data_IF_875248063454
#
_entry.id   IF_875248063454
#
_cell.length_a   1.000
_cell.length_b   1.000
_cell.length_c   1.000
_cell.angle_alpha   90.00
_cell.angle_beta   90.00
_cell.angle_gamma   90.00
#
_symmetry.space_group_name_H-M   'P 1'
#
loop_
_entity.id
_entity.type
_entity.pdbx_description
1 polymer ?
#
# COMPACT_ATOMS: atom_id res chain seq x y z
N UNK A 1 17.43 2.13 -11.80
CA UNK A 1 16.66 2.21 -11.00
C UNK A 1 17.20 2.92 -9.78
N UNK A 2 16.22 3.38 -9.09
CA UNK A 2 16.89 3.88 -7.94
C UNK A 2 15.87 3.06 -7.01
N UNK A 3 16.76 2.71 -5.67
CA UNK A 3 16.43 1.91 -4.17
C UNK A 3 15.48 2.35 -3.58
N UNK A 4 14.09 1.76 -3.24
CA UNK A 4 13.29 2.45 -2.09
C UNK A 4 13.94 3.14 -1.10
N UNK A 5 15.06 2.22 -0.67
CA UNK A 5 16.33 2.80 0.74
C UNK A 5 16.82 4.33 0.01
N UNK A 6 17.24 4.49 -1.08
CA UNK A 6 17.85 5.72 -1.30
C UNK A 6 16.17 6.51 -1.74
N UNK A 7 15.56 6.45 -1.99
CA UNK A 7 14.39 7.52 -1.48
C UNK A 7 14.03 7.63 -0.28
N UNK A 8 14.38 6.81 0.86
CA UNK A 8 13.68 7.07 2.21
C UNK A 8 14.91 7.86 3.14
N UNK A 9 16.39 7.94 2.31
CA UNK A 9 17.32 8.50 3.27
C UNK A 9 17.12 9.98 3.22
N UNK A 10 16.64 10.53 2.59
CA UNK A 10 16.32 11.98 2.45
C UNK A 10 15.06 12.52 3.96
N UNK A 11 14.65 11.52 4.55
CA UNK A 11 13.32 11.97 5.07
C UNK A 11 13.58 11.90 7.06
N UNK A 12 13.16 12.41 7.75
CA UNK A 12 13.52 13.06 8.86
C UNK A 12 13.47 11.46 9.50
N UNK A 13 13.91 10.85 10.64
CA UNK A 13 13.64 10.15 11.59
C UNK A 13 12.24 9.86 11.61
N UNK A 14 11.47 8.94 11.95
CA UNK A 14 9.90 8.74 11.57
C UNK A 14 9.03 9.05 11.48
N UNK A 15 9.52 10.22 10.19
CA UNK A 15 8.83 10.81 9.26
C UNK A 15 8.46 9.63 8.06
N UNK A 16 6.92 9.81 7.60
CA UNK A 16 6.48 9.05 6.44
C UNK A 16 6.61 9.15 5.36
N UNK A 17 7.36 7.95 4.62
CA UNK A 17 7.94 7.88 3.60
C UNK A 17 6.52 7.46 2.38
N UNK A 18 6.58 7.22 0.97
CA UNK A 18 5.99 6.61 0.16
C UNK A 18 6.19 5.11 0.91
N UNK A 19 7.04 4.76 0.67
CA UNK A 19 7.11 2.92 0.90
C UNK A 19 6.74 2.59 2.48
N UNK A 20 6.94 3.45 3.34
CA UNK A 20 5.94 3.68 4.54
C UNK A 20 4.53 3.87 4.29
N UNK A 21 3.86 4.77 3.47
CA UNK A 21 2.31 4.55 3.25
C UNK A 21 1.92 3.76 2.57
N UNK A 22 2.63 2.71 1.45
CA UNK A 22 2.45 2.12 1.18
C UNK A 22 1.85 0.43 2.02
N UNK A 23 3.11 0.33 2.71
CA UNK A 23 3.19 -0.62 4.00
C UNK A 23 2.08 -0.76 5.01
N UNK A 24 1.73 0.53 5.54
CA UNK A 24 1.00 1.39 6.09
C UNK A 24 -0.75 0.33 5.70
N UNK A 25 -1.05 1.29 3.97
CA UNK A 25 -2.12 1.24 3.84
C UNK A 25 -2.63 -0.50 3.89
N UNK A 26 -1.49 -1.28 2.95
CA UNK A 26 -1.60 -2.80 3.15
C UNK A 26 -1.98 -3.13 4.54
N UNK A 27 -1.52 -2.67 5.27
CA UNK A 27 -1.58 -3.18 6.89
C UNK A 27 -3.14 -2.79 7.19
N UNK A 28 -3.19 -1.60 7.36
CA UNK A 28 -4.75 -1.35 7.28
C UNK A 28 -5.72 -2.65 6.91
N UNK A 29 -5.25 -2.43 5.16
CA UNK A 29 -6.44 -3.42 4.62
C UNK A 29 -6.50 -4.56 4.97
N UNK A 30 -5.41 -5.83 5.55
CA UNK A 30 -4.89 -6.52 5.84
C UNK A 30 -6.11 -6.59 7.62
N UNK A 31 -6.04 -5.79 8.18
CA UNK A 31 -6.92 -5.48 9.64
C UNK A 31 -5.75 -5.58 10.56
N UNK A 32 -3.92 -5.39 10.17
CA UNK A 32 -2.76 -5.57 10.82
C UNK A 32 -2.73 -4.11 11.83
N UNK A 33 -1.93 -4.77 12.95
CA UNK A 33 -1.44 -3.52 13.89
C UNK A 33 0.29 -3.72 14.01
N UNK A 34 0.51 -4.67 12.95
CA UNK A 34 1.88 -5.07 13.10
C UNK A 34 2.23 -5.57 11.64
N UNK A 35 3.45 -5.17 11.06
CA UNK A 35 3.87 -5.79 10.00
C UNK A 35 4.84 -7.07 10.61
N UNK A 36 4.54 -7.36 11.63
CA UNK A 36 5.32 -8.75 12.00
C UNK A 36 4.20 -10.10 12.55
N UNK A 37 3.97 -11.14 11.88
CA UNK A 37 3.41 -12.40 12.73
C UNK A 37 4.63 -13.37 12.93
N UNK A 38 4.15 -13.63 14.26
CA UNK A 38 4.97 -14.74 14.47
C UNK A 38 6.62 -14.70 15.33
N UNK A 39 6.87 -12.85 14.55
CA UNK A 39 8.73 -13.12 14.58
C UNK A 39 8.91 -12.96 13.33
N UNK A 40 8.12 -12.99 11.86
CA UNK A 40 8.51 -13.03 10.61
C UNK A 40 7.59 -11.76 9.83
N UNK A 41 8.20 -11.20 9.19
CA UNK A 41 7.41 -10.08 7.83
C UNK A 41 5.93 -10.89 7.55
N UNK A 42 4.98 -9.96 8.04
CA UNK A 42 3.79 -10.13 7.65
C UNK A 42 3.88 -10.60 5.88
N UNK A 43 2.71 -11.54 5.88
CA UNK A 43 2.28 -12.22 4.45
C UNK A 43 1.64 -10.47 3.95
N UNK A 44 1.38 -9.89 4.01
CA UNK A 44 0.17 -8.96 3.11
C UNK A 44 1.25 -8.35 2.74
N UNK A 45 2.40 -8.36 2.90
CA UNK A 45 3.93 -7.09 2.52
C UNK A 45 4.20 -7.15 1.09
N UNK A 46 4.33 -6.36 0.14
CA UNK A 46 5.46 -6.62 -0.94
C UNK A 46 6.06 -6.82 -1.26
N UNK A 47 6.37 -8.13 -1.82
CA UNK A 47 7.60 -8.35 -2.36
C UNK A 47 8.66 -7.64 -3.23
N UNK A 48 9.73 -7.52 -3.03
CA UNK A 48 10.61 -6.31 -3.48
C UNK A 48 11.09 -5.12 -3.00
N UNK A 49 10.40 -4.89 -1.73
CA UNK A 49 10.66 -3.54 -1.15
C UNK A 49 11.66 -4.13 -0.44
N UNK A 50 13.13 -2.91 0.17
CA UNK A 50 14.17 -3.57 1.42
C UNK A 50 13.24 -3.25 2.53
N UNK A 51 12.87 -4.13 3.32
CA UNK A 51 12.76 -3.87 4.59
C UNK A 51 13.79 -3.74 5.72
N UNK A 52 14.25 -2.28 5.60
CA UNK A 52 15.21 -2.18 6.41
C UNK A 52 14.88 -1.75 8.28
N UNK A 53 15.60 -1.59 8.98
CA UNK A 53 15.45 -1.24 10.11
C UNK A 53 14.09 0.02 9.73
N UNK A 54 14.30 1.35 9.27
CA UNK A 54 13.95 2.55 9.66
C UNK A 54 12.63 2.28 9.15
N UNK A 55 12.31 1.57 8.02
CA UNK A 55 11.01 1.46 7.13
C UNK A 55 9.91 0.61 7.88
N UNK A 56 10.47 -0.50 8.88
CA UNK A 56 10.02 -1.31 9.71
C UNK A 56 9.98 -0.61 11.12
N UNK A 57 10.47 -0.02 11.35
CA UNK A 57 10.30 0.80 12.52
C UNK A 57 8.89 2.22 12.65
N UNK A 58 8.95 2.85 11.23
CA UNK A 58 8.23 3.40 10.68
C UNK A 58 6.49 2.86 10.25
N UNK A 59 6.81 1.97 9.69
CA UNK A 59 5.51 0.89 9.20
C UNK A 59 5.01 0.56 10.68
N UNK A 60 5.63 0.03 11.91
CA UNK A 60 5.30 -0.38 13.04
C UNK A 60 4.70 1.44 13.70
N UNK A 61 5.13 2.01 13.85
CA UNK A 61 4.91 3.22 14.57
C UNK A 61 3.68 3.35 14.45
N UNK A 62 3.09 3.77 12.88
CA UNK A 62 1.94 3.97 12.19
C UNK A 62 0.71 3.11 12.25
N UNK A 63 0.99 1.53 12.53
CA UNK A 63 0.11 0.45 12.15
C UNK A 63 -0.31 0.24 13.55
N UNK A 64 0.36 0.92 14.95
CA UNK A 64 0.25 0.61 16.07
C UNK A 64 -0.04 1.77 16.67
N UNK A 65 0.00 3.18 16.58
CA UNK A 65 -0.11 4.47 17.32
C UNK A 65 -1.12 5.27 17.00
N UNK A 66 -0.77 5.62 15.19
CA UNK A 66 -1.36 6.36 14.22
C UNK A 66 -2.74 6.03 14.20
N UNK A 67 -3.46 7.08 14.40
CA UNK A 67 -5.02 7.02 13.88
C UNK A 67 -5.02 7.03 12.72
N UNK A 68 -5.89 5.97 11.94
CA UNK A 68 -5.83 5.78 10.54
C UNK A 68 -6.27 7.19 9.88
N UNK A 69 -7.14 8.02 10.34
CA UNK A 69 -7.70 9.47 9.90
C UNK A 69 -6.13 10.38 9.73
N UNK A 70 -5.52 10.51 11.07
CA UNK A 70 -4.38 11.25 10.85
C UNK A 70 -3.35 10.74 9.77
N UNK A 71 -3.16 9.11 9.94
CA UNK A 71 -2.36 8.69 8.70
C UNK A 71 -2.60 8.73 7.38
N UNK A 72 -3.90 9.38 7.09
CA UNK A 72 -4.38 9.24 5.28
C UNK A 72 -4.48 11.07 5.02
N UNK A 73 -4.28 11.80 6.28
CA UNK A 73 -4.11 13.15 6.20
C UNK A 73 -2.75 13.65 5.12
N UNK A 74 -1.69 12.89 6.67
CA UNK A 74 -0.65 12.95 6.18
C UNK A 74 0.31 12.44 5.19
N UNK A 75 -0.16 11.20 5.29
CA UNK A 75 -0.38 10.60 3.14
C UNK A 75 -0.36 11.64 2.21
N UNK A 76 -1.83 11.93 2.41
CA UNK A 76 -2.30 13.21 1.42
C UNK A 76 -1.68 13.57 1.06
N UNK A 77 -1.03 14.69 2.05
CA UNK A 77 -0.11 16.10 2.03
C UNK A 77 1.11 15.32 1.57
N UNK A 78 1.82 14.34 1.62
CA UNK A 78 3.07 13.64 1.35
C UNK A 78 3.49 13.33 0.07
N UNK A 79 2.26 12.49 -0.79
CA UNK A 79 2.39 11.99 -1.86
C UNK A 79 1.62 12.76 -2.87
N UNK A 80 2.32 12.80 -3.60
CA UNK A 80 2.16 13.62 -5.40
C UNK A 80 0.75 12.77 -5.70
N UNK A 81 -0.02 13.16 -6.56
CA UNK A 81 -1.29 12.63 -7.22
C UNK A 81 -0.95 11.22 -7.90
N UNK A 82 0.33 11.64 -8.82
CA UNK A 82 0.47 10.02 -9.15
C UNK A 82 1.15 9.15 -8.28
N UNK A 83 1.76 8.89 -7.13
CA UNK A 83 2.12 8.02 -6.25
C UNK A 83 0.72 8.00 -5.12
N UNK A 84 0.00 8.74 -5.34
CA UNK A 84 -1.60 8.00 -4.62
C UNK A 84 -1.85 7.22 -5.44
N UNK A 85 -2.27 7.13 -6.64
CA UNK A 85 -2.42 6.70 -7.47
C UNK A 85 -1.85 5.34 -7.92
N UNK A 86 -0.64 5.17 -7.45
CA UNK A 86 0.09 3.98 -7.49
C UNK A 86 -0.02 3.35 -6.08
N UNK A 87 -0.28 3.82 -5.12
CA UNK A 87 -0.59 2.98 -4.41
C UNK A 87 -2.35 2.53 -4.12
N UNK A 88 -3.23 3.72 -4.33
CA UNK A 88 -4.16 2.52 -4.87
C UNK A 88 -3.91 1.05 -5.80
N UNK A 89 -3.46 1.42 -6.88
CA UNK A 89 -3.59 0.07 -8.05
C UNK A 89 -2.87 -0.81 -6.74
N UNK A 90 -1.75 -0.50 -6.06
CA UNK A 90 -1.06 -1.69 -5.32
C UNK A 90 -2.23 -2.48 -4.22
N UNK A 91 -3.03 -1.43 -3.71
CA UNK A 91 -3.79 -2.00 -2.88
C UNK A 91 -5.15 -3.03 -4.05
N UNK A 92 -5.39 -2.84 -5.04
CA UNK A 92 -6.44 -3.49 -6.10
C UNK A 92 -5.96 -4.71 -6.19
N UNK A 93 -4.86 -4.46 -6.61
CA UNK A 93 -3.47 -5.92 -6.98
C UNK A 93 -3.39 -6.72 -6.29
N UNK A 94 -3.41 -6.42 -4.61
CA UNK A 94 -2.89 -7.12 -3.72
C UNK A 94 -4.32 -8.18 -3.10
N UNK A 95 -5.66 -7.26 -3.71
CA UNK A 95 -6.75 -8.06 -3.76
C UNK A 95 -7.49 -8.60 -4.82
N UNK A 96 -6.77 -8.48 -5.81
CA UNK A 96 -7.24 -9.57 -6.72
C UNK A 96 -6.51 -10.59 -6.24
N UNK A 97 -4.91 -11.09 -5.88
CA UNK A 97 -3.87 -12.38 -5.77
C UNK A 97 -4.27 -12.55 -4.40
N UNK A 98 -5.18 -11.95 -3.67
CA UNK A 98 -5.95 -12.80 -2.28
C UNK A 98 -7.11 -13.72 -2.79
N UNK A 99 -7.65 -13.28 -4.50
CA UNK A 99 -8.84 -13.78 -5.09
C UNK A 99 -10.46 -12.87 -4.34
N UNK A 100 -9.74 -11.93 -4.50
CA UNK A 100 -11.13 -11.15 -3.92
C UNK A 100 -11.31 -9.93 -5.30
N UNK A 101 -12.12 -9.70 -5.34
CA UNK A 101 -12.75 -8.72 -6.60
C UNK A 101 -12.60 -7.59 -5.89
N UNK A 102 -11.68 -7.23 -6.27
CA UNK A 102 -11.08 -5.43 -5.85
C UNK A 102 -12.14 -4.39 -5.76
N UNK A 103 -13.25 -4.54 -6.24
CA UNK A 103 -14.19 -3.80 -6.53
C UNK A 103 -14.64 -3.83 -4.92
N UNK A 104 -14.99 -4.94 -4.39
CA UNK A 104 -15.98 -5.26 -3.09
C UNK A 104 -15.37 -4.67 -1.59
N UNK A 105 -14.11 -4.46 -1.48
CA UNK A 105 -13.45 -4.68 -0.17
C UNK A 105 -13.33 -2.68 0.26
N UNK A 106 -14.32 -2.50 1.30
CA UNK A 106 -14.50 -1.25 1.44
C UNK A 106 -13.49 -0.64 2.29
N UNK A 107 -12.63 -1.45 3.11
CA UNK A 107 -11.44 -0.42 3.63
C UNK A 107 -10.60 -0.30 2.22
N UNK A 108 -10.58 -0.82 1.20
CA UNK A 108 -9.70 -0.09 -0.06
C UNK A 108 -10.42 0.86 -0.66
N UNK A 109 -11.82 1.00 -0.54
CA UNK A 109 -12.42 2.33 -1.33
C UNK A 109 -12.31 3.62 0.04
N UNK A 110 -12.46 3.37 1.18
CA UNK A 110 -11.73 3.91 2.40
C UNK A 110 -10.29 5.22 1.99
N UNK A 111 -9.56 3.82 2.20
CA UNK A 111 -8.01 4.49 1.95
C UNK A 111 -7.91 4.99 0.75
N UNK A 112 -8.33 4.57 -0.54
CA UNK A 112 -8.19 5.48 -1.56
C UNK A 112 -8.90 7.01 -1.79
N UNK A 113 -10.12 7.03 -1.25
CA UNK A 113 -11.22 8.06 -0.77
C UNK A 113 -10.11 9.18 0.11
N UNK A 114 -9.65 8.44 1.42
CA UNK A 114 -8.54 9.45 2.03
C UNK A 114 -7.34 9.92 1.00
N UNK A 115 -6.63 9.14 0.58
CA UNK A 115 -5.14 9.44 -0.40
C UNK A 115 -6.46 10.78 -1.70
N UNK A 116 -7.33 10.56 -1.68
CA UNK A 116 -8.28 11.79 -2.59
C UNK A 116 -7.76 11.42 -4.10
N UNK A 117 -7.86 9.69 -4.09
CA UNK A 117 -8.06 8.98 -5.57
C UNK A 117 -9.32 8.67 -6.10
N UNK A 118 -10.43 9.34 -6.70
CA UNK A 118 -11.39 8.91 -7.13
C UNK A 118 -11.22 7.33 -7.73
N UNK A 119 -12.80 7.05 -8.21
CA UNK A 119 -12.94 5.93 -9.36
C UNK A 119 -12.67 6.45 -10.52
N UNK A 120 -13.14 7.46 -10.90
CA UNK A 120 -12.73 7.69 -12.24
C UNK A 120 -11.09 7.51 -12.41
N UNK A 121 -10.28 8.01 -11.63
CA UNK A 121 -8.12 7.83 -11.66
C UNK A 121 -8.38 6.35 -11.86
N UNK A 122 -8.80 5.23 -11.18
CA UNK A 122 -8.66 3.89 -11.73
C UNK A 122 -9.71 3.46 -12.42
N UNK A 123 -10.66 4.06 -13.32
CA UNK A 123 -11.38 3.41 -14.75
C UNK A 123 -9.98 2.78 -15.24
N UNK A 124 -9.46 3.89 -16.02
CA UNK A 124 -8.30 3.48 -17.33
C UNK A 124 -7.57 2.66 -17.24
N UNK A 125 -7.46 1.62 -15.44
CA UNK A 125 -6.53 0.87 -15.13
C UNK A 125 -7.25 -0.56 -15.04
N UNK A 126 -8.29 -0.60 -14.50
CA UNK A 126 -9.08 -1.55 -14.41
C UNK A 126 -9.00 -2.85 -15.29
N UNK A 127 -8.88 -2.89 -16.44
CA UNK A 127 -9.15 -4.08 -17.49
C UNK A 127 -7.31 -4.46 -17.76
N UNK A 128 -6.37 -3.75 -17.26
CA UNK A 128 -4.85 -3.93 -17.08
C UNK A 128 -4.34 -5.26 -16.10
N UNK A 129 -4.80 -4.15 -14.79
CA UNK A 129 -5.15 -4.81 -13.47
C UNK A 129 -5.86 -6.18 -13.72
N UNK A 130 -7.06 -6.51 -13.77
CA UNK A 130 -7.45 -7.95 -13.99
C UNK A 130 -6.26 -8.70 -14.67
N UNK A 131 -5.96 -8.37 -16.07
CA UNK A 131 -4.99 -9.26 -16.90
C UNK A 131 -4.02 -9.43 -16.18
N UNK A 132 -3.27 -8.77 -15.31
CA UNK A 132 -2.18 -9.02 -14.65
C UNK A 132 -2.22 -10.32 -13.79
N UNK A 133 -3.81 -10.56 -13.70
CA UNK A 133 -4.06 -11.76 -12.31
C UNK A 133 -5.09 -12.60 -13.43
N UNK A 134 -4.93 -12.57 -14.30
CA UNK A 134 -5.21 -13.56 -15.73
C UNK A 134 -4.55 -14.71 -15.97
N UNK A 135 -4.57 -15.91 -14.89
CA UNK A 135 -3.76 -17.44 -14.79
C UNK A 135 -4.54 -18.23 -15.94
N UNK A 136 -5.74 -17.84 -15.90
CA UNK A 136 -6.35 -19.26 -16.93
C UNK A 136 -5.52 -18.95 -18.43
N UNK A 137 -5.17 -17.58 -18.92
CA UNK A 137 -4.57 -17.39 -19.78
C UNK A 137 -2.94 -18.13 -20.42
N UNK A 138 -2.46 -18.52 -18.95
CA UNK A 138 -1.60 -19.68 -19.41
C UNK A 138 -1.47 -20.45 -19.36
N UNK A 139 -2.48 -21.33 -18.81
CA UNK A 139 -2.79 -22.59 -18.84
C UNK A 139 -3.07 -22.72 -20.32
N UNK A 140 -3.19 -22.88 -21.53
CA UNK A 140 -3.09 -22.74 -22.66
C UNK A 140 -2.31 -23.48 -23.37
#
# INVERSE_FOLDING_TARGET
MGSWSELDAIYPPLALTPATVLVVALGHVAGATSIYNDGQLASFLPAGLGYDAELCARAEHYLATVPRARFLEESRALLSPRQRLIVALRLHERQLAAGNPSTSHPLVAQICAGLGVSPGDLAPHRATLALLHDHDSFAQ
#
